data_IF_479029576564
#
_entry.id   IF_479029576564
#
_cell.length_a   1.000
_cell.length_b   1.000
_cell.length_c   1.000
_cell.angle_alpha   90.00
_cell.angle_beta   90.00
_cell.angle_gamma   90.00
#
_symmetry.space_group_name_H-M   'P 1'
#
loop_
_entity.id
_entity.type
_entity.pdbx_description
1 polymer ?
#
# COMPACT_ATOMS: atom_id res chain seq x y z
N UNK A 1 12.49 5.29 17.80
CA UNK A 1 11.05 5.20 17.81
C UNK A 1 10.58 4.06 17.17
N UNK A 2 9.70 3.22 17.69
CA UNK A 2 9.29 2.38 16.41
C UNK A 2 8.70 2.92 15.08
N UNK A 3 8.37 2.46 13.99
CA UNK A 3 7.81 2.96 12.94
C UNK A 3 6.66 2.95 12.76
N UNK A 4 5.85 1.81 13.64
CA UNK A 4 4.33 1.82 13.98
C UNK A 4 4.15 3.00 14.95
N UNK A 5 5.40 3.42 16.49
CA UNK A 5 4.38 4.59 16.76
C UNK A 5 4.45 6.03 15.78
N UNK A 6 5.41 6.20 14.84
CA UNK A 6 4.75 7.16 13.40
C UNK A 6 3.77 7.50 12.78
N UNK A 7 2.94 6.31 12.80
CA UNK A 7 2.34 6.48 11.80
C UNK A 7 0.52 5.67 12.67
N UNK A 8 1.10 5.22 13.76
CA UNK A 8 -0.08 5.01 14.70
C UNK A 8 -1.72 5.63 14.69
N UNK A 9 -1.62 7.02 14.43
CA UNK A 9 -2.32 8.26 14.48
C UNK A 9 -2.89 8.28 12.90
N UNK A 10 -2.55 7.40 11.82
CA UNK A 10 -3.08 7.72 10.90
C UNK A 10 -4.62 7.14 10.56
N UNK A 11 -5.24 8.26 10.27
CA UNK A 11 -6.56 7.93 9.94
C UNK A 11 -7.06 7.76 8.58
N UNK A 12 -7.36 6.43 8.26
CA UNK A 12 -8.00 5.96 6.91
C UNK A 12 -9.53 6.81 6.69
N UNK A 13 -10.06 7.45 5.64
CA UNK A 13 -11.59 7.79 5.70
C UNK A 13 -12.03 6.89 4.45
N UNK A 14 -12.23 6.08 4.69
CA UNK A 14 -13.65 5.26 3.80
C UNK A 14 -14.67 5.83 3.12
N UNK A 15 -14.13 6.70 2.21
CA UNK A 15 -15.16 7.41 1.74
C UNK A 15 -14.77 7.52 -0.13
N UNK A 16 -16.03 6.23 -0.67
CA UNK A 16 -16.03 6.31 -2.16
C UNK A 16 -15.98 7.31 -2.91
N UNK A 17 -16.78 8.24 -2.35
CA UNK A 17 -17.31 9.60 -3.03
C UNK A 17 -15.77 10.60 -3.23
N UNK A 18 -15.15 10.55 -2.28
CA UNK A 18 -13.81 11.27 -1.83
C UNK A 18 -13.33 10.95 -2.60
N UNK A 19 -12.66 9.43 -2.65
CA UNK A 19 -12.00 8.84 -3.65
C UNK A 19 -11.94 8.98 -4.77
N UNK A 20 -13.10 8.67 -5.23
CA UNK A 20 -13.61 9.13 -6.70
C UNK A 20 -13.74 10.39 -7.12
N UNK A 21 -13.72 11.86 -6.16
CA UNK A 21 -13.46 12.94 -6.58
C UNK A 21 -12.44 13.62 -6.75
N UNK A 22 -11.05 12.59 -6.02
CA UNK A 22 -9.90 13.55 -6.01
C UNK A 22 -9.44 12.63 -6.95
N UNK A 23 -9.56 11.18 -7.69
CA UNK A 23 -8.82 10.38 -8.82
C UNK A 23 -9.68 10.98 -10.07
N UNK A 24 -10.89 11.86 -10.18
CA UNK A 24 -11.65 12.45 -11.42
C UNK A 24 -10.65 14.09 -11.76
N UNK A 25 -9.97 14.59 -10.44
CA UNK A 25 -9.66 15.34 -10.52
C UNK A 25 -8.04 15.89 -10.38
N UNK A 26 -7.51 14.25 -9.77
CA UNK A 26 -6.25 14.76 -11.14
C UNK A 26 -5.95 13.80 -11.87
N UNK A 27 -7.07 12.73 -12.76
CA UNK A 27 -7.13 12.54 -14.01
C UNK A 27 -7.00 13.77 -15.22
N UNK A 28 -8.22 14.53 -14.64
CA UNK A 28 -8.51 16.05 -15.78
C UNK A 28 -7.48 16.98 -15.30
N UNK A 29 -6.37 16.63 -14.45
CA UNK A 29 -5.29 18.21 -14.11
C UNK A 29 -4.37 17.80 -15.11
N UNK A 30 -3.65 18.98 -15.01
CA UNK A 30 -2.14 19.25 -16.00
C UNK A 30 -1.21 17.91 -15.77
N UNK A 31 -0.68 17.03 -16.88
CA UNK A 31 0.40 16.28 -16.96
C UNK A 31 1.34 17.05 -15.90
N UNK A 32 1.73 17.74 -15.64
CA UNK A 32 2.78 18.57 -14.89
C UNK A 32 2.35 18.54 -13.34
N UNK A 33 1.52 17.81 -13.09
CA UNK A 33 0.81 17.82 -11.43
C UNK A 33 0.47 16.62 -11.29
N UNK A 34 0.31 15.51 -12.07
CA UNK A 34 0.48 13.88 -11.93
C UNK A 34 2.05 13.41 -12.01
N UNK A 35 2.89 14.12 -13.03
CA UNK A 35 3.87 14.08 -12.45
C UNK A 35 4.56 14.10 -10.99
N UNK A 36 4.26 15.36 -10.84
CA UNK A 36 4.72 15.76 -9.44
C UNK A 36 3.73 15.17 -8.27
N UNK A 37 2.95 14.97 -8.31
CA UNK A 37 2.45 13.63 -7.62
C UNK A 37 2.54 11.93 -7.00
N UNK A 38 3.37 11.94 -8.50
CA UNK A 38 3.94 10.27 -8.34
C UNK A 38 5.36 10.47 -7.78
N UNK A 39 5.93 9.32 -6.81
CA UNK A 39 6.72 8.73 -6.53
C UNK A 39 7.17 7.47 -6.21
N UNK A 40 7.98 6.70 -6.55
CA UNK A 40 8.10 5.44 -6.07
C UNK A 40 9.54 4.78 -6.83
N UNK A 41 9.90 3.53 -6.16
CA UNK A 41 11.29 2.37 -6.12
C UNK A 41 10.73 1.05 -5.46
N UNK A 42 11.46 0.16 -5.87
CA UNK A 42 11.22 -0.73 -5.48
C UNK A 42 11.31 -1.17 -4.07
N UNK A 43 11.48 -0.68 -3.03
CA UNK A 43 11.77 -1.06 -1.88
C UNK A 43 10.24 -0.82 -1.07
N UNK A 44 9.72 0.48 -2.07
CA UNK A 44 8.48 1.31 -1.17
C UNK A 44 7.02 0.94 -2.25
N UNK A 45 7.48 1.01 -3.45
CA UNK A 45 6.56 0.78 -4.31
C UNK A 45 6.32 1.83 -4.86
N UNK A 46 4.97 2.20 -5.77
CA UNK A 46 4.89 3.23 -6.70
C UNK A 46 3.27 3.45 -6.25
N UNK A 47 4.21 5.03 -6.16
CA UNK A 47 2.29 5.45 -5.45
C UNK A 47 1.94 7.09 -6.47
N UNK A 48 0.69 7.60 -6.34
CA UNK A 48 0.28 8.99 -6.78
C UNK A 48 0.03 9.45 -4.88
N UNK A 49 0.22 11.12 -4.81
CA UNK A 49 0.11 11.25 -3.68
C UNK A 49 -0.63 12.31 -3.68
N UNK A 50 -2.16 12.83 -3.86
CA UNK A 50 -3.01 14.13 -4.16
C UNK A 50 -3.55 14.73 -3.20
N UNK A 51 -3.67 16.16 -3.08
CA UNK A 51 -4.56 16.83 -2.72
C UNK A 51 -5.16 17.93 -3.38
N UNK A 52 -6.87 18.36 -3.21
CA UNK A 52 -7.18 19.02 -4.14
C UNK A 52 -8.38 20.26 -3.07
N UNK A 53 -8.40 21.46 -3.36
CA UNK A 53 -8.85 22.00 -2.82
C UNK A 53 -10.86 21.70 -2.63
N UNK A 54 -10.82 20.64 -3.00
CA UNK A 54 -12.51 20.35 -3.32
C UNK A 54 -12.84 19.41 -2.13
N UNK A 55 -12.10 18.73 -1.61
CA UNK A 55 -11.61 17.57 -0.56
C UNK A 55 -10.54 18.70 0.52
N UNK A 56 -10.75 19.41 1.26
CA UNK A 56 -9.99 19.95 1.91
C UNK A 56 -9.43 18.92 3.59
N UNK A 57 -7.84 18.82 3.80
CA UNK A 57 -7.92 18.22 4.70
C UNK A 57 -8.03 16.69 4.44
N UNK A 58 -8.13 16.24 3.31
CA UNK A 58 -8.12 15.13 2.97
C UNK A 58 -6.82 15.09 2.06
N UNK A 59 -6.10 13.46 1.92
CA UNK A 59 -4.98 13.11 0.98
C UNK A 59 -5.69 11.93 0.28
N UNK A 60 -5.47 11.69 -1.02
CA UNK A 60 -5.49 10.82 -1.79
C UNK A 60 -3.91 9.79 -1.89
N UNK A 61 -4.02 9.05 -1.73
CA UNK A 61 -3.07 8.23 -2.48
C UNK A 61 -3.63 6.65 -3.13
N UNK A 62 -2.86 6.62 -4.20
CA UNK A 62 -2.91 5.57 -5.16
C UNK A 62 -1.41 4.83 -5.51
N UNK A 63 -1.45 3.42 -5.02
CA UNK A 63 -0.29 2.56 -5.01
C UNK A 63 -0.75 2.09 -6.36
N UNK A 64 0.10 2.08 -7.23
CA UNK A 64 0.15 1.46 -8.71
C UNK A 64 0.51 -0.04 -8.91
N UNK A 65 0.35 -0.84 -9.26
CA UNK A 65 1.49 -1.84 -9.82
C UNK A 65 2.09 -1.84 -11.01
N UNK A 66 3.05 -1.41 -11.14
CA UNK A 66 3.69 -1.08 -12.54
C UNK A 66 3.92 -2.56 -13.64
N UNK A 67 3.73 -3.86 -13.00
CA UNK A 67 3.68 -4.83 -13.63
C UNK A 67 2.33 -5.54 -13.37
N UNK A 68 1.07 -5.00 -13.06
CA UNK A 68 -0.07 -5.87 -13.52
C UNK A 68 -0.80 -4.42 -14.09
N UNK A 69 -0.54 -3.54 -14.11
CA UNK A 69 -1.24 -2.54 -14.48
C UNK A 69 -2.43 -1.89 -13.77
N UNK A 70 -2.72 -2.25 -12.54
CA UNK A 70 -3.62 -1.96 -11.60
C UNK A 70 -3.27 -1.11 -10.43
N UNK A 71 -4.43 -0.34 -9.78
CA UNK A 71 -3.81 0.29 -8.52
C UNK A 71 -4.84 0.03 -7.12
N UNK A 72 -4.83 0.16 -6.03
CA UNK A 72 -5.45 0.65 -4.75
C UNK A 72 -5.14 1.95 -4.63
N UNK A 73 -6.63 2.32 -4.23
CA UNK A 73 -6.40 4.01 -4.01
C UNK A 73 -7.46 4.06 -2.76
N UNK A 74 -6.68 5.19 -1.87
CA UNK A 74 -7.40 5.33 -0.27
C UNK A 74 -6.95 6.62 0.01
N UNK A 75 -7.94 6.71 0.74
CA UNK A 75 -8.16 8.64 1.41
C UNK A 75 -7.81 8.26 2.41
N UNK A 76 -6.87 9.25 3.11
CA UNK A 76 -6.67 9.54 4.23
C UNK A 76 -7.35 11.12 5.00
N UNK A 77 -7.41 11.19 6.25
CA UNK A 77 -6.99 12.51 6.81
C UNK A 77 -5.50 13.16 6.93
N UNK A 78 -5.32 14.13 6.35
CA UNK A 78 -4.27 14.91 6.47
C UNK A 78 -3.35 14.61 7.66
N UNK A 79 -1.79 13.73 7.18
CA UNK A 79 -0.92 13.05 8.34
C UNK A 79 0.21 13.96 7.86
N UNK A 80 1.83 14.25 8.71
CA UNK A 80 2.35 14.18 8.26
C UNK A 80 3.43 13.35 7.52
N UNK A 81 3.12 12.17 7.06
CA UNK A 81 3.45 11.54 6.35
C UNK A 81 3.75 11.53 4.80
N UNK A 82 1.84 12.27 4.52
CA UNK A 82 2.04 12.60 3.50
C UNK A 82 2.72 14.40 2.99
N UNK A 83 3.14 14.95 3.58
CA UNK A 83 3.46 16.44 3.74
C UNK A 83 4.32 16.14 2.11
N UNK A 84 5.21 15.17 2.10
CA UNK A 84 5.88 14.73 0.55
C UNK A 84 5.65 13.67 -0.07
N UNK A 85 6.04 13.52 -1.26
CA UNK A 85 5.85 12.19 -1.95
C UNK A 85 7.30 11.04 -1.20
N UNK A 86 8.30 11.77 -0.88
CA UNK A 86 9.74 11.47 -0.65
C UNK A 86 9.36 10.84 0.93
N UNK A 87 8.76 11.83 1.75
CA UNK A 87 8.35 11.29 3.14
C UNK A 87 7.61 10.14 3.37
N UNK A 88 6.64 10.17 2.22
CA UNK A 88 5.88 9.00 2.25
C UNK A 88 6.56 7.73 1.92
N UNK A 89 7.72 7.78 0.77
CA UNK A 89 8.25 6.64 -0.13
C UNK A 89 9.42 6.09 1.28
N UNK A 90 10.01 7.03 1.70
CA UNK A 90 10.85 6.46 3.31
C UNK A 90 9.94 5.93 4.68
N UNK A 91 8.64 6.34 4.49
CA UNK A 91 7.77 5.66 5.56
C UNK A 91 7.32 4.29 5.02
N UNK A 92 6.88 4.22 4.08
CA UNK A 92 6.36 3.41 3.36
C UNK A 92 7.80 1.89 3.40
N UNK A 93 8.89 2.41 2.66
CA UNK A 93 10.01 1.50 2.80
C UNK A 93 10.44 0.83 4.21
N UNK A 94 10.20 1.69 5.25
CA UNK A 94 10.36 1.20 6.15
C UNK A 94 9.22 0.57 6.85
N UNK A 95 8.01 0.57 6.84
CA UNK A 95 6.89 -0.11 6.90
C UNK A 95 6.96 -1.92 6.42
N UNK A 96 7.66 -1.66 5.08
CA UNK A 96 7.96 -2.83 4.08
C UNK A 96 9.13 -3.67 5.04
N UNK A 97 9.90 -2.95 5.06
CA UNK A 97 10.80 -3.76 6.00
C UNK A 97 10.39 -4.24 7.26
N UNK A 98 9.69 -3.37 7.94
CA UNK A 98 9.59 -3.70 9.55
C UNK A 98 8.66 -4.97 9.38
N UNK A 99 7.54 -4.92 8.06
CA UNK A 99 6.63 -6.25 8.01
C UNK A 99 8.01 -7.64 7.66
N UNK A 100 8.46 -7.33 6.76
CA UNK A 100 9.59 -8.55 6.41
C UNK A 100 10.33 -9.10 7.14
N UNK A 101 10.92 -8.38 8.67
CA UNK A 101 11.41 -8.23 9.50
C UNK A 101 10.96 -9.35 10.46
N UNK A 102 10.06 -9.15 10.76
CA UNK A 102 8.76 -9.78 11.72
C UNK A 102 7.92 -10.83 10.95
N UNK A 103 7.86 -11.26 9.57
CA UNK A 103 7.94 -12.45 9.14
C UNK A 103 9.47 -13.09 9.04
N UNK A 104 10.18 -12.83 9.17
CA UNK A 104 11.30 -13.42 8.90
C UNK A 104 12.24 -13.53 7.63
N UNK A 105 11.48 -13.22 6.43
CA UNK A 105 11.62 -13.40 5.14
C UNK A 105 11.70 -11.99 4.50
N UNK A 106 12.68 -12.08 3.19
CA UNK A 106 12.79 -10.90 2.17
C UNK A 106 11.09 -10.27 1.98
N UNK A 107 10.85 -9.21 1.87
CA UNK A 107 9.82 -8.82 1.27
C UNK A 107 9.28 -9.12 -0.06
N UNK A 108 9.99 -9.50 -0.82
CA UNK A 108 9.77 -9.81 -2.29
C UNK A 108 8.88 -11.33 -1.97
N UNK A 109 8.84 -12.70 -0.84
CA UNK A 109 8.28 -13.22 -0.66
C UNK A 109 7.50 -13.80 0.27
N UNK A 110 6.54 -12.03 0.53
CA UNK A 110 5.26 -11.93 1.37
C UNK A 110 4.42 -11.38 0.28
N UNK A 111 3.01 -12.09 0.50
CA UNK A 111 2.51 -11.21 -0.39
C UNK A 111 0.46 -11.98 0.52
N UNK A 112 -0.06 -10.41 0.30
CA UNK A 112 -1.82 -10.81 0.48
C UNK A 112 -2.22 -11.38 -0.85
N UNK A 113 -2.96 -12.35 -0.37
CA UNK A 113 -3.90 -13.05 -1.49
C UNK A 113 -5.22 -12.34 -1.15
N UNK A 114 -5.28 -11.65 -3.11
CA UNK A 114 -6.42 -10.43 -2.97
C UNK A 114 -7.37 -11.24 -4.00
N UNK A 115 -8.23 -11.76 -2.95
CA UNK A 115 -9.58 -12.55 -4.35
C UNK A 115 -10.48 -11.83 -5.05
N UNK A 116 -10.19 -10.60 -4.80
CA UNK A 116 -10.91 -9.06 -6.06
C UNK A 116 -9.69 -9.03 -6.99
N UNK A 117 -8.74 -8.89 -6.99
CA UNK A 117 -7.73 -9.05 -8.00
C UNK A 117 -7.56 -10.83 -8.89
N UNK A 118 -7.65 -11.76 -8.15
CA UNK A 118 -7.47 -13.28 -8.53
C UNK A 118 -5.95 -13.50 -8.70
N UNK A 119 -5.59 -12.82 -7.52
CA UNK A 119 -3.94 -12.80 -7.32
C UNK A 119 -3.77 -12.42 -5.91
N UNK A 120 -2.28 -13.15 -5.34
CA UNK A 120 -1.53 -12.60 -4.37
C UNK A 120 -0.85 -11.21 -4.71
N UNK A 121 -0.59 -10.01 -3.99
CA UNK A 121 -0.53 -8.63 -3.79
C UNK A 121 0.82 -8.64 -3.03
N UNK A 122 1.86 -8.04 -3.58
CA UNK A 122 3.22 -7.95 -3.03
C UNK A 122 3.11 -6.59 -2.14
N UNK A 123 3.97 -6.66 -0.77
CA UNK A 123 3.57 -5.35 0.11
C UNK A 123 3.68 -4.67 -0.46
N UNK A 124 4.76 -3.96 -1.29
CA UNK A 124 4.89 -2.93 -1.98
C UNK A 124 3.50 -2.38 -3.16
N UNK A 125 2.66 -3.50 -3.37
CA UNK A 125 1.27 -3.13 -4.12
C UNK A 125 0.22 -2.75 -2.85
N UNK A 126 0.71 -2.98 -1.95
CA UNK A 126 -0.89 -2.64 -0.59
C UNK A 126 -0.77 -0.79 -0.25
N UNK A 127 -1.52 -0.92 0.05
CA UNK A 127 -1.83 1.00 0.73
C UNK A 127 -1.25 0.91 1.93
N UNK A 128 -0.93 2.06 2.22
CA UNK A 128 -0.20 2.49 3.52
C UNK A 128 -0.80 1.96 4.61
N UNK A 129 -2.20 2.69 4.46
CA UNK A 129 -3.49 1.76 5.36
C UNK A 129 -3.02 0.75 5.59
N UNK A 130 -2.89 -0.53 4.83
CA UNK A 130 -3.23 -2.01 4.70
C UNK A 130 -1.50 -2.68 5.25
N UNK A 131 -0.88 -1.91 5.11
CA UNK A 131 0.73 -2.11 5.89
C UNK A 131 0.53 -2.00 7.37
N UNK A 132 -0.45 -0.79 7.76
CA UNK A 132 0.03 -0.75 9.18
C UNK A 132 -1.01 -1.51 10.21
N UNK A 133 -2.25 -1.68 9.31
CA UNK A 133 -3.40 -2.80 9.97
C UNK A 133 -2.57 -4.40 9.64
N UNK A 134 -1.42 -4.76 8.60
CA UNK A 134 -0.93 -5.73 8.76
C UNK A 134 -0.23 -5.95 10.19
N UNK A 135 0.48 -5.06 10.53
CA UNK A 135 1.35 -4.66 11.78
C UNK A 135 0.52 -4.59 12.85
N UNK A 136 -0.49 -3.64 12.77
CA UNK A 136 -1.71 -4.34 14.27
C UNK A 136 -1.65 -5.93 13.87
N UNK A 137 -2.53 -6.34 13.12
CA UNK A 137 -3.12 -7.50 13.22
C UNK A 137 -2.01 -8.71 13.50
N UNK A 138 -0.76 -8.69 13.19
CA UNK A 138 0.03 -9.45 13.69
C UNK A 138 0.22 -9.21 15.05
N UNK A 139 0.56 -7.51 15.82
CA UNK A 139 0.30 -7.77 17.28
C UNK A 139 -0.63 -8.34 17.31
N UNK A 140 -1.48 -9.20 17.06
CA UNK A 140 -3.02 -9.46 17.51
C UNK A 140 -2.82 -10.74 17.24
N UNK A 141 -1.63 -11.18 15.95
CA UNK A 141 -1.56 -13.15 15.72
C UNK A 141 -2.63 -12.99 14.65
N UNK A 142 -3.05 -12.16 13.49
CA UNK A 142 -3.35 -12.39 12.25
C UNK A 142 -2.64 -13.25 11.57
N UNK A 143 -2.91 -14.02 10.10
CA UNK A 143 -2.43 -14.64 9.23
C UNK A 143 -1.78 -14.28 8.26
N UNK A 144 -1.00 -13.79 7.21
CA UNK A 144 -0.25 -13.55 6.23
C UNK A 144 -0.19 -14.83 5.26
N UNK A 145 -0.31 -15.01 4.19
CA UNK A 145 -0.35 -16.01 3.59
C UNK A 145 1.49 -15.71 2.57
N UNK A 146 2.42 -16.53 2.47
CA UNK A 146 3.47 -16.63 2.05
C UNK A 146 3.73 -16.99 0.04
N UNK A 147 3.64 -16.05 -0.47
CA UNK A 147 4.12 -16.12 -1.88
C UNK A 147 4.87 -17.64 -2.25
N UNK A 148 4.13 -18.66 -2.63
CA UNK A 148 4.61 -19.62 -3.08
C UNK A 148 4.49 -19.72 -4.48
N UNK A 149 5.73 -19.04 -5.21
CA UNK A 149 5.95 -18.86 -6.45
C UNK A 149 6.17 -20.35 -6.78
N UNK A 150 4.79 -20.76 -8.21
CA UNK A 150 4.68 -22.34 -8.70
C UNK A 150 6.12 -22.97 -9.39
N UNK A 151 6.63 -23.18 -8.10
CA UNK A 151 7.40 -24.68 -8.43
C UNK A 151 6.58 -25.78 -8.43
N UNK A 152 5.17 -26.12 -8.76
CA UNK A 152 4.20 -27.08 -9.05
C UNK A 152 5.16 -28.33 -9.35
N UNK A 153 6.05 -28.85 -9.11
CA UNK A 153 6.24 -29.87 -9.20
C UNK A 153 6.07 -30.65 -8.19
N UNK A 154 4.71 -31.87 -8.83
CA UNK A 154 4.10 -32.19 -7.87
C UNK A 154 4.90 -33.53 -6.88
N UNK A 155 4.41 -33.86 -5.56
CA UNK A 155 3.88 -34.39 -4.76
C UNK A 155 2.88 -34.77 -3.91
N UNK A 156 1.54 -35.57 -4.70
CA UNK A 156 1.08 -36.38 -4.40
C UNK A 156 -0.40 -35.86 -3.14
N UNK A 157 -1.37 -36.11 -3.68
CA UNK A 157 -2.62 -36.83 -2.74
C UNK A 157 -1.80 -37.58 -2.37
N UNK A 158 -2.12 -37.40 -1.03
CA UNK A 158 -2.14 -38.63 0.53
C UNK A 158 -2.22 -38.09 1.66
N UNK A 159 -4.06 -38.06 1.99
CA UNK A 159 -4.78 -37.66 2.90
C UNK A 159 -6.08 -37.76 2.83
N UNK A 160 -6.82 -39.33 1.55
CA UNK A 160 -8.09 -39.58 1.95
C UNK A 160 -7.64 -40.75 1.56
#
# INVERSE_FOLDING_TARGET
MSIFESVRDLVVVNSDHHALKLSIALRDGPVGDVNKAYAGNAEAGHFYLYRNESVPGMVMETVFSPKHKDGITSVYQEHRIFESGSELLRKRAALVAALAAEYGLPHESIGIDDAARGRQMALTELSTGQLIDLLQDRARGGIVTMKTDNYATGVDKALA
#
